data_IF_474311605827
#
_entry.id   IF_474311605827
#
_cell.length_a   1.000
_cell.length_b   1.000
_cell.length_c   1.000
_cell.angle_alpha   90.00
_cell.angle_beta   90.00
_cell.angle_gamma   90.00
#
_symmetry.space_group_name_H-M   'P 1'
#
loop_
_entity.id
_entity.type
_entity.pdbx_description
1 polymer ?
#
# COMPACT_ATOMS: atom_id res chain seq x y z
N UNK A 1 -3.61 4.74 33.81
CA UNK A 1 -2.47 5.04 32.43
C UNK A 1 -3.07 3.59 31.42
N UNK A 2 -2.97 2.34 31.65
CA UNK A 2 -3.17 1.27 30.73
C UNK A 2 -4.26 0.86 29.99
N UNK A 3 -5.26 1.83 29.92
CA UNK A 3 -6.60 1.88 29.86
C UNK A 3 -6.03 2.67 28.44
N UNK A 4 -5.41 3.98 28.59
CA UNK A 4 -5.55 5.02 27.61
C UNK A 4 -4.54 4.84 26.54
N UNK A 5 -3.34 3.96 27.30
CA UNK A 5 -2.77 3.58 26.35
C UNK A 5 -3.01 2.06 25.46
N UNK A 6 -3.87 1.30 25.80
CA UNK A 6 -4.84 0.69 24.46
C UNK A 6 -5.53 0.86 23.89
N UNK A 7 -6.08 1.83 23.94
CA UNK A 7 -7.09 2.98 23.00
C UNK A 7 -5.99 3.73 22.08
N UNK A 8 -5.12 4.40 22.60
CA UNK A 8 -4.13 5.18 21.53
C UNK A 8 -3.31 4.34 20.76
N UNK A 9 -2.92 2.80 21.39
CA UNK A 9 -2.51 2.03 20.03
C UNK A 9 -3.67 1.93 19.07
N UNK A 10 -4.63 0.74 19.54
CA UNK A 10 -5.72 0.73 19.05
C UNK A 10 -5.97 1.92 18.20
N UNK A 11 -5.89 2.99 18.18
CA UNK A 11 -6.63 4.55 17.24
C UNK A 11 -5.26 4.97 15.93
N UNK A 12 -4.02 4.35 16.79
CA UNK A 12 -3.00 4.52 16.03
C UNK A 12 -3.10 3.71 14.81
N UNK A 13 -2.95 2.02 15.30
CA UNK A 13 -3.00 1.18 14.16
C UNK A 13 -4.09 1.29 13.06
N UNK A 14 -5.56 1.90 13.96
CA UNK A 14 -6.77 1.89 13.12
C UNK A 14 -6.34 3.35 12.27
N UNK A 15 -6.23 4.39 12.38
CA UNK A 15 -5.76 5.54 11.46
C UNK A 15 -4.21 5.15 10.71
N UNK A 16 -3.57 3.83 11.09
CA UNK A 16 -2.39 3.49 10.06
C UNK A 16 -3.34 2.66 8.65
N UNK A 17 -4.23 2.13 9.07
CA UNK A 17 -4.64 1.36 8.17
C UNK A 17 -5.52 2.14 7.22
N UNK A 18 -6.60 3.37 8.06
CA UNK A 18 -7.22 3.96 6.84
C UNK A 18 -6.36 4.97 5.98
N UNK A 19 -5.45 5.60 6.56
CA UNK A 19 -4.26 6.06 5.68
C UNK A 19 -3.61 5.35 4.55
N UNK A 20 -3.56 4.03 4.81
CA UNK A 20 -3.57 3.52 3.89
C UNK A 20 -4.25 3.10 2.84
N UNK A 21 -6.06 3.14 3.44
CA UNK A 21 -6.47 2.52 2.45
C UNK A 21 -7.04 3.65 1.57
N UNK A 22 -6.65 4.96 1.96
CA UNK A 22 -7.15 6.44 1.49
C UNK A 22 -5.77 6.26 0.07
N UNK A 23 -4.36 6.28 0.51
CA UNK A 23 -3.38 6.34 -0.34
C UNK A 23 -4.08 4.89 -1.93
N UNK A 24 -4.50 4.24 -1.77
CA UNK A 24 -5.22 2.94 -2.37
C UNK A 24 -5.71 3.79 -3.55
N UNK A 25 -7.01 4.60 -2.93
CA UNK A 25 -7.28 5.34 -4.05
C UNK A 25 -7.32 6.42 -4.50
N UNK A 26 -5.49 6.72 -4.81
CA UNK A 26 -5.14 7.51 -5.67
C UNK A 26 -4.81 7.06 -7.07
N UNK A 27 -4.38 5.61 -6.98
CA UNK A 27 -4.56 5.32 -8.34
C UNK A 27 -5.68 5.06 -9.02
N UNK A 28 -6.84 4.50 -8.70
CA UNK A 28 -7.68 5.08 -9.36
C UNK A 28 -8.16 6.16 -10.16
N UNK A 29 -8.23 7.01 -8.90
CA UNK A 29 -8.33 8.30 -9.31
C UNK A 29 -7.41 9.26 -10.33
N UNK A 30 -6.08 8.73 -10.53
CA UNK A 30 -5.26 8.88 -11.68
C UNK A 30 -5.88 8.32 -13.01
N UNK A 31 -6.38 7.08 -12.61
CA UNK A 31 -6.35 6.17 -13.81
C UNK A 31 -7.28 6.78 -14.65
N UNK A 32 -8.42 7.88 -14.05
CA UNK A 32 -9.57 7.91 -14.32
C UNK A 32 -9.36 8.96 -15.15
N UNK A 33 -8.63 10.42 -14.64
CA UNK A 33 -7.97 11.26 -15.11
C UNK A 33 -7.23 10.93 -16.25
N UNK A 34 -6.31 9.96 -16.40
CA UNK A 34 -5.61 9.51 -17.97
C UNK A 34 -6.74 9.43 -18.93
N UNK A 35 -7.38 8.21 -18.28
CA UNK A 35 -8.87 7.74 -19.64
C UNK A 35 -9.64 8.93 -19.88
N UNK A 36 -10.07 9.77 -19.32
CA UNK A 36 -10.97 11.18 -19.71
C UNK A 36 -9.69 12.28 -20.80
N UNK A 37 -8.25 12.06 -20.72
CA UNK A 37 -7.76 12.95 -21.92
C UNK A 37 -7.50 12.28 -23.05
N UNK A 38 -8.01 10.82 -23.29
CA UNK A 38 -7.80 10.20 -24.15
C UNK A 38 -8.50 9.96 -25.20
N UNK A 39 -8.81 9.33 -26.62
CA UNK A 39 -9.86 9.26 -27.34
C UNK A 39 -10.89 8.18 -26.85
N UNK A 40 -12.29 8.65 -26.84
CA UNK A 40 -13.00 7.55 -26.66
C UNK A 40 -12.69 6.20 -27.09
N UNK A 41 -11.91 5.56 -28.22
CA UNK A 41 -12.04 4.53 -28.88
C UNK A 41 -10.55 3.45 -28.44
N UNK A 42 -10.00 4.53 -27.27
CA UNK A 42 -8.12 3.80 -26.93
C UNK A 42 -8.41 3.66 -25.48
N UNK A 43 -9.72 4.34 -25.01
CA UNK A 43 -9.40 4.68 -23.56
C UNK A 43 -9.52 3.49 -22.40
N UNK A 44 -10.19 2.18 -23.29
CA UNK A 44 -9.94 0.79 -22.45
C UNK A 44 -8.80 0.36 -22.35
N UNK A 45 -7.96 0.03 -23.70
CA UNK A 45 -6.82 0.01 -23.64
C UNK A 45 -5.65 0.44 -22.96
N UNK A 46 -6.10 2.10 -22.37
CA UNK A 46 -5.03 2.95 -21.55
C UNK A 46 -5.30 2.07 -20.29
N UNK A 47 -6.94 2.22 -19.97
CA UNK A 47 -7.27 2.07 -18.60
C UNK A 47 -6.78 0.37 -18.22
N UNK A 48 -6.72 -0.40 -18.90
CA UNK A 48 -5.90 -1.67 -18.61
C UNK A 48 -4.38 -1.67 -18.33
N UNK A 49 -3.98 -1.19 -18.83
CA UNK A 49 -2.59 -0.91 -18.82
C UNK A 49 -2.25 -0.28 -17.10
N UNK A 50 -2.73 0.78 -17.12
CA UNK A 50 -2.87 1.70 -15.54
C UNK A 50 -3.23 0.54 -14.53
N UNK A 51 -3.77 0.04 -14.62
CA UNK A 51 -4.54 -1.06 -13.58
C UNK A 51 -3.70 -2.31 -13.73
N UNK A 52 -2.91 -2.19 -14.48
CA UNK A 52 -2.32 -3.45 -14.50
C UNK A 52 -0.86 -3.02 -13.82
N UNK A 53 -0.41 -2.03 -14.09
CA UNK A 53 1.14 -1.88 -13.61
C UNK A 53 1.06 -1.10 -11.58
N UNK A 54 -0.32 -0.99 -11.60
CA UNK A 54 -0.84 -1.33 -10.20
C UNK A 54 -1.19 -2.20 -9.75
N UNK A 55 -1.53 -3.59 -10.16
CA UNK A 55 -1.74 -4.93 -9.73
C UNK A 55 0.18 -5.66 -9.83
N UNK A 56 1.10 -5.30 -10.56
CA UNK A 56 2.46 -5.69 -10.64
C UNK A 56 3.33 -4.97 -9.64
N UNK A 57 2.82 -3.10 -9.13
CA UNK A 57 3.53 -2.69 -8.09
C UNK A 57 3.10 -3.11 -6.93
N UNK A 58 1.96 -3.36 -6.28
CA UNK A 58 1.65 -4.62 -5.14
C UNK A 58 2.54 -5.97 -4.95
N UNK A 59 2.59 -6.58 -6.00
CA UNK A 59 3.20 -7.64 -6.01
C UNK A 59 4.23 -7.84 -5.91
N UNK A 60 5.34 -6.68 -6.53
CA UNK A 60 7.00 -6.39 -6.51
C UNK A 60 6.91 -5.93 -5.53
N UNK A 61 5.81 -4.63 -4.62
CA UNK A 61 6.33 -4.81 -3.24
C UNK A 61 6.25 -5.31 -2.17
N UNK A 62 4.89 -6.89 -2.61
CA UNK A 62 5.22 -7.65 -1.87
C UNK A 62 6.55 -8.67 -1.53
N UNK A 63 7.21 -9.16 -2.79
CA UNK A 63 7.96 -10.15 -2.93
C UNK A 63 9.89 -9.08 -3.10
N UNK A 64 9.43 -7.75 -3.04
CA UNK A 64 11.02 -7.59 -3.56
C UNK A 64 10.96 -6.01 -2.17
N UNK A 65 10.04 -4.73 -2.98
CA UNK A 65 10.14 -3.76 -1.99
C UNK A 65 10.14 -3.85 -0.77
N UNK A 66 9.31 -4.68 0.09
CA UNK A 66 9.34 -4.72 1.77
C UNK A 66 10.91 -4.95 1.73
N UNK A 67 11.69 -5.74 1.30
CA UNK A 67 13.07 -6.40 1.41
C UNK A 67 14.14 -5.15 1.29
N UNK A 68 13.50 -4.59 0.00
CA UNK A 68 14.52 -3.35 -0.07
C UNK A 68 14.31 -2.08 0.56
N UNK A 69 13.05 -1.77 1.33
CA UNK A 69 12.88 -0.48 2.20
C UNK A 69 13.44 -1.18 3.73
N UNK A 70 13.06 -1.77 4.26
CA UNK A 70 13.38 -2.33 5.28
C UNK A 70 14.66 -3.13 5.98
N UNK A 71 15.42 -3.41 4.45
CA UNK A 71 16.69 -4.01 4.51
C UNK A 71 16.98 -5.13 5.18
N UNK A 72 15.95 -6.01 5.07
CA UNK A 72 15.56 -7.34 5.56
C UNK A 72 15.25 -8.28 4.30
N UNK A 73 15.72 -9.59 4.64
CA UNK A 73 15.75 -10.65 3.24
C UNK A 73 15.25 -10.94 2.58
N UNK A 74 14.69 -10.88 0.77
CA UNK A 74 14.51 -11.09 -0.32
C UNK A 74 13.13 -12.07 0.18
N UNK A 75 12.75 -12.71 1.25
CA UNK A 75 11.49 -13.61 1.22
C UNK A 75 11.56 -13.78 2.13
N UNK A 76 10.75 -13.65 3.46
CA UNK A 76 10.43 -13.64 4.58
C UNK A 76 11.05 -14.11 5.74
N UNK A 77 12.53 -13.43 5.88
CA UNK A 77 13.35 -13.49 6.88
C UNK A 77 12.86 -14.25 8.54
N UNK A 78 11.54 -13.04 8.64
CA UNK A 78 10.71 -13.30 10.38
C UNK A 78 10.00 -12.37 10.49
N UNK A 79 8.48 -13.19 11.28
CA UNK A 79 7.54 -12.88 11.58
C UNK A 79 7.99 -11.91 13.11
N UNK A 80 8.54 -10.18 12.56
CA UNK A 80 9.13 -9.88 13.62
C UNK A 80 8.60 -8.50 13.57
N UNK A 81 7.39 -8.07 14.21
CA UNK A 81 7.49 -7.90 15.65
C UNK A 81 8.73 -7.90 16.65
N UNK A 82 9.74 -6.57 15.80
CA UNK A 82 10.96 -6.74 16.67
C UNK A 82 10.53 -5.73 17.37
N UNK A 83 9.32 -4.99 17.62
CA UNK A 83 8.88 -3.80 18.58
C UNK A 83 8.03 -4.34 19.77
N UNK A 84 8.50 -5.94 20.23
CA UNK A 84 7.77 -6.05 21.26
C UNK A 84 8.84 -6.84 22.37
N UNK A 85 10.53 -6.54 22.05
CA UNK A 85 11.60 -6.76 22.83
C UNK A 85 12.40 -5.68 22.73
N UNK A 86 12.17 -4.40 22.44
CA UNK A 86 13.11 -3.30 23.45
C UNK A 86 12.50 -2.27 23.31
N UNK A 87 12.30 -1.46 24.60
CA UNK A 87 11.63 -0.15 24.65
C UNK A 87 9.69 0.09 24.27
#
# INVERSE_FOLDING_TARGET
VDQALELQYALDTFYFLVCGALVMWMAAVFAMLEAGMVRSKNTAEILTKNIALFAMSCIMYLVCGYALMYGRGIFLSGIELDGAASD
#
